data_IF_393255363063
#
_entry.id   IF_393255363063
#
_cell.length_a   1.000
_cell.length_b   1.000
_cell.length_c   1.000
_cell.angle_alpha   90.00
_cell.angle_beta   90.00
_cell.angle_gamma   90.00
#
_symmetry.space_group_name_H-M   'P 1'
#
loop_
_entity.id
_entity.type
_entity.pdbx_description
1 polymer ?
#
# COMPACT_ATOMS: atom_id res chain seq x y z
N UNK A 1 9.01 -13.21 3.95
CA UNK A 1 7.89 -13.32 4.38
C UNK A 1 6.58 -12.39 4.83
N UNK A 2 5.87 -12.87 4.75
CA UNK A 2 4.34 -12.24 5.43
C UNK A 2 4.37 -12.05 6.75
N UNK A 3 3.90 -10.76 6.87
CA UNK A 3 3.87 -10.90 8.85
C UNK A 3 1.96 -11.18 9.15
N UNK A 4 2.61 -11.84 10.44
CA UNK A 4 1.13 -12.50 10.67
C UNK A 4 -0.14 -11.51 10.84
N UNK A 5 -1.41 -11.98 10.77
CA UNK A 5 -2.39 -11.21 11.05
C UNK A 5 -3.12 -11.87 11.77
N UNK A 6 -3.72 -10.82 12.88
CA UNK A 6 -4.88 -11.97 13.48
C UNK A 6 -6.08 -12.12 12.62
N UNK A 7 -7.04 -12.90 13.22
CA UNK A 7 -7.82 -14.26 12.19
C UNK A 7 -9.43 -12.76 12.10
N UNK A 8 -9.61 -11.92 12.91
CA UNK A 8 -10.31 -11.04 12.94
C UNK A 8 -10.29 -9.67 11.88
N UNK A 9 -9.27 -9.83 11.30
CA UNK A 9 -8.81 -8.51 10.40
C UNK A 9 -9.65 -8.45 8.90
N UNK A 10 -10.80 -7.91 8.55
CA UNK A 10 -11.66 -7.82 7.97
C UNK A 10 -11.01 -7.46 6.71
N UNK A 11 -10.25 -7.61 5.76
CA UNK A 11 -9.28 -7.13 4.81
C UNK A 11 -10.67 -6.47 3.68
N UNK A 12 -11.93 -6.83 3.12
CA UNK A 12 -12.49 -5.98 2.25
C UNK A 12 -12.99 -4.93 3.13
N UNK A 13 -13.07 -4.73 4.54
CA UNK A 13 -13.81 -4.13 4.66
C UNK A 13 -12.30 -2.68 4.89
N UNK A 14 -11.39 -3.43 5.06
CA UNK A 14 -10.52 -2.43 5.11
C UNK A 14 -10.03 -1.47 3.74
N UNK A 15 -10.21 -2.48 2.52
CA UNK A 15 -9.98 -2.38 0.72
C UNK A 15 -11.25 -1.04 0.89
N UNK A 16 -12.05 -1.06 1.28
CA UNK A 16 -13.09 0.02 1.12
C UNK A 16 -13.11 0.96 1.61
N UNK A 17 -12.54 1.17 3.00
CA UNK A 17 -12.14 2.66 3.59
C UNK A 17 -10.65 3.08 2.50
N UNK A 18 -9.88 2.27 2.41
CA UNK A 18 -9.37 3.07 1.71
C UNK A 18 -9.24 3.48 0.08
N UNK A 19 -9.69 3.75 0.02
CA UNK A 19 -10.61 4.16 -1.62
C UNK A 19 -9.81 5.61 -1.73
N UNK A 20 -9.08 5.15 -2.94
CA UNK A 20 -8.18 6.78 -3.46
C UNK A 20 -6.71 7.42 -2.63
N UNK A 21 -6.51 5.39 -2.02
CA UNK A 21 -4.90 5.48 -1.46
C UNK A 21 -3.97 4.72 -2.74
N UNK A 22 -3.31 5.56 -2.68
CA UNK A 22 -1.99 4.64 -3.48
C UNK A 22 -1.35 3.33 -3.20
N UNK A 23 -1.07 2.67 -3.69
CA UNK A 23 -0.14 1.68 -3.29
C UNK A 23 0.57 1.73 -2.16
N UNK A 24 1.54 2.90 -2.36
CA UNK A 24 2.38 3.71 -1.38
C UNK A 24 1.95 3.75 0.49
N UNK A 25 0.87 4.75 -0.06
CA UNK A 25 0.01 5.42 1.41
C UNK A 25 -0.28 3.61 2.21
N UNK A 26 -0.74 2.55 1.48
CA UNK A 26 -0.95 1.54 1.95
C UNK A 26 -0.01 0.97 2.36
N UNK A 27 1.16 1.05 1.49
CA UNK A 27 2.63 0.26 1.94
C UNK A 27 2.65 0.71 3.43
N UNK A 28 2.46 2.32 3.83
CA UNK A 28 3.01 2.66 4.66
C UNK A 28 2.20 2.58 5.77
N UNK A 29 0.66 2.35 5.74
CA UNK A 29 -0.36 1.74 6.64
C UNK A 29 0.07 0.56 7.24
N UNK A 30 0.23 -0.60 6.33
CA UNK A 30 0.81 -1.62 6.85
C UNK A 30 2.17 -1.70 7.56
N UNK A 31 3.76 -0.70 7.11
CA UNK A 31 4.26 -0.49 7.78
C UNK A 31 4.57 0.03 9.59
N UNK A 32 3.36 1.13 9.48
CA UNK A 32 2.81 1.67 10.45
C UNK A 32 2.27 0.45 11.52
N UNK A 33 1.49 -0.12 11.04
CA UNK A 33 0.48 -1.03 11.82
C UNK A 33 1.55 -2.42 12.37
N UNK A 34 2.71 -2.83 11.32
CA UNK A 34 3.62 -3.81 12.22
C UNK A 34 4.69 -3.44 13.12
N UNK A 35 5.04 -1.58 12.88
CA UNK A 35 5.87 -1.10 14.07
C UNK A 35 4.97 -1.45 15.55
N UNK A 36 3.79 -0.44 15.02
CA UNK A 36 2.89 -0.49 16.60
C UNK A 36 2.40 -1.70 17.24
N UNK A 37 2.42 -3.13 16.39
CA UNK A 37 2.89 -4.56 16.99
C UNK A 37 3.65 -4.96 18.00
N UNK A 38 5.06 -4.53 17.27
CA UNK A 38 6.41 -4.90 17.44
C UNK A 38 6.86 -3.70 18.62
N UNK A 39 5.86 -2.67 19.13
CA UNK A 39 6.01 -1.89 20.50
C UNK A 39 5.03 -2.18 21.47
N UNK A 40 3.96 -2.89 21.04
CA UNK A 40 2.86 -4.07 22.19
C UNK A 40 3.49 -4.86 22.74
N UNK A 41 4.21 -5.63 22.10
CA UNK A 41 4.98 -6.80 22.35
C UNK A 41 5.81 -6.68 23.13
N UNK A 42 7.04 -5.83 22.66
CA UNK A 42 8.14 -5.30 23.98
C UNK A 42 7.64 -4.64 25.00
N UNK A 43 6.36 -3.99 25.06
CA UNK A 43 5.70 -3.79 26.24
C UNK A 43 5.32 -4.80 27.09
N UNK A 44 4.67 -5.44 26.09
CA UNK A 44 3.71 -6.73 27.14
C UNK A 44 4.59 -7.81 27.34
N UNK A 45 5.99 -7.54 26.91
CA UNK A 45 7.06 -8.58 27.56
C UNK A 45 8.16 -8.40 28.44
N UNK A 46 8.15 -6.91 28.89
CA UNK A 46 8.50 -6.25 29.65
C UNK A 46 7.80 -5.80 30.86
N UNK A 47 5.84 -6.10 30.52
CA UNK A 47 5.37 -5.87 31.99
C UNK A 47 5.49 -7.26 32.47
N UNK A 48 4.88 -8.43 31.70
CA UNK A 48 5.31 -9.48 32.13
C UNK A 48 6.34 -9.73 33.22
N UNK A 49 7.89 -9.79 32.56
CA UNK A 49 9.08 -9.45 33.58
C UNK A 49 8.55 -9.19 34.92
N UNK A 50 8.11 -7.58 34.93
CA UNK A 50 7.96 -7.09 36.11
C UNK A 50 6.36 -7.44 37.04
N UNK A 51 5.57 -8.65 36.57
CA UNK A 51 4.79 -9.13 36.89
C UNK A 51 3.48 -8.18 37.01
N UNK A 52 3.56 -7.41 36.13
CA UNK A 52 2.64 -6.44 35.59
C UNK A 52 1.68 -7.10 34.67
N UNK A 53 1.89 -7.81 34.45
CA UNK A 53 0.81 -8.71 33.17
C UNK A 53 1.36 -10.16 33.68
N UNK A 54 -0.17 -10.91 33.39
CA UNK A 54 -0.11 -12.00 33.37
C UNK A 54 -0.29 -12.59 32.44
N UNK A 55 -0.47 -12.07 30.68
CA UNK A 55 -0.75 -12.55 29.84
C UNK A 55 0.31 -13.29 29.02
N UNK A 56 -0.45 -14.02 27.86
CA UNK A 56 0.73 -14.07 26.82
C UNK A 56 0.75 -13.22 25.76
N UNK A 57 2.54 -13.01 24.91
CA UNK A 57 2.83 -11.65 24.53
C UNK A 57 1.88 -12.21 23.00
N UNK A 58 0.99 -11.63 22.28
CA UNK A 58 0.65 -11.25 21.34
C UNK A 58 1.63 -11.05 20.05
N UNK A 59 2.06 -11.81 18.94
CA UNK A 59 2.84 -11.40 18.16
C UNK A 59 2.56 -11.56 16.85
N UNK A 60 1.40 -10.83 17.14
CA UNK A 60 0.39 -11.00 15.92
C UNK A 60 -0.02 -9.37 15.60
N UNK A 61 0.13 -8.49 14.39
CA UNK A 61 -1.09 -7.54 14.02
C UNK A 61 -2.09 -7.95 13.98
N UNK A 62 -2.75 -7.08 15.62
CA UNK A 62 -4.45 -7.07 15.04
C UNK A 62 -5.05 -5.99 14.80
N UNK A 63 -6.22 -5.66 14.78
CA UNK A 63 -6.90 -5.05 14.29
C UNK A 63 -7.03 -3.37 14.72
N UNK A 64 -6.47 -3.08 15.70
CA UNK A 64 -6.44 -2.15 16.50
C UNK A 64 -5.13 -1.60 15.95
N UNK A 65 -4.42 -2.22 15.74
CA UNK A 65 -2.94 -1.64 14.92
C UNK A 65 -2.90 -0.82 13.62
N UNK A 66 -3.93 -1.36 12.75
CA UNK A 66 -4.66 -1.20 11.54
C UNK A 66 -5.08 0.11 11.48
N UNK A 67 -6.32 0.29 12.76
CA UNK A 67 -7.19 1.07 13.52
C UNK A 67 -6.11 2.60 13.56
N UNK A 68 -5.39 2.65 14.02
CA UNK A 68 -4.41 3.55 14.89
C UNK A 68 -3.56 4.42 13.63
N UNK A 69 -3.00 3.18 12.51
CA UNK A 69 -2.46 3.19 11.24
C UNK A 69 -2.98 3.99 10.35
N UNK A 70 -4.39 3.75 9.98
CA UNK A 70 -5.23 4.17 9.08
C UNK A 70 -5.67 5.70 9.62
N UNK A 71 -5.87 5.79 10.76
CA UNK A 71 -5.99 7.34 11.50
C UNK A 71 -5.36 8.24 11.42
N UNK A 72 -3.87 8.16 11.16
CA UNK A 72 -2.74 8.77 11.42
C UNK A 72 -2.15 8.72 9.87
N UNK A 73 -2.75 8.55 8.84
CA UNK A 73 -2.39 8.24 7.63
C UNK A 73 -3.10 9.52 6.81
N UNK A 74 -2.72 9.41 5.20
CA UNK A 74 -3.37 10.30 4.66
C UNK A 74 -3.25 10.04 2.95
N UNK A 75 -4.43 10.63 2.60
CA UNK A 75 -3.83 10.34 0.47
C UNK A 75 -3.04 10.93 -0.08
N UNK A 76 -1.60 10.47 -0.75
CA UNK A 76 -0.66 11.06 -0.90
C UNK A 76 -1.34 11.98 -2.70
N UNK A 77 -2.13 11.69 -3.16
CA UNK A 77 -2.87 12.07 -4.65
C UNK A 77 -3.79 12.51 -4.06
N UNK A 78 -3.99 13.97 -4.91
CA UNK A 78 -5.69 14.48 -4.33
C UNK A 78 -6.35 14.10 -5.80
N UNK A 79 -7.82 14.65 -5.24
CA UNK A 79 -8.65 14.24 -6.06
C UNK A 79 -8.71 14.67 -7.61
N UNK A 80 -8.02 16.46 -7.73
CA UNK A 80 -7.67 17.02 -8.72
C UNK A 80 -6.74 16.46 -9.91
N UNK A 81 -5.77 15.78 -8.90
CA UNK A 81 -4.14 15.46 -9.84
C UNK A 81 -5.01 13.71 -10.42
N UNK A 82 -5.96 13.31 -9.98
CA UNK A 82 -6.49 11.98 -10.05
C UNK A 82 -7.55 11.94 -11.51
N UNK A 83 -8.18 12.79 -11.56
CA UNK A 83 -9.04 13.65 -12.17
C UNK A 83 -8.56 14.11 -13.67
N UNK A 84 -7.50 15.24 -12.97
CA UNK A 84 -6.62 15.31 -14.32
C UNK A 84 -5.90 14.31 -15.45
N UNK A 85 -5.44 13.23 -14.31
CA UNK A 85 -4.61 11.46 -14.78
C UNK A 85 -5.69 10.90 -15.66
N UNK A 86 -6.58 10.83 -15.28
CA UNK A 86 -8.18 10.06 -15.66
C UNK A 86 -8.23 11.29 -17.35
N UNK A 87 -8.31 12.36 -17.52
CA UNK A 87 -8.45 13.03 -18.36
C UNK A 87 -7.76 12.78 -19.58
N UNK A 88 -6.57 13.14 -19.01
CA UNK A 88 -5.15 12.95 -19.87
C UNK A 88 -5.45 11.52 -20.71
N UNK A 89 -5.05 10.37 -19.62
CA UNK A 89 -5.42 9.14 -20.21
C UNK A 89 -6.56 8.77 -20.93
N UNK A 90 -7.73 9.21 -21.03
CA UNK A 90 -8.63 9.30 -22.05
C UNK A 90 -8.36 10.18 -23.32
N UNK A 91 -7.76 10.87 -23.47
CA UNK A 91 -7.43 11.32 -24.39
C UNK A 91 -6.25 10.64 -25.28
N UNK A 92 -5.15 10.41 -24.29
CA UNK A 92 -3.84 9.40 -24.95
C UNK A 92 -4.44 8.41 -25.62
N UNK A 93 -5.87 8.07 -25.18
CA UNK A 93 -6.25 6.30 -26.30
C UNK A 93 -7.05 7.05 -27.21
N UNK A 94 -7.71 7.62 -27.24
CA UNK A 94 -8.46 8.33 -28.37
C UNK A 94 -7.44 8.86 -29.19
N UNK A 95 -6.37 9.22 -29.19
CA UNK A 95 -5.10 9.86 -30.00
C UNK A 95 -4.09 8.53 -30.66
N UNK A 96 -4.28 7.69 -29.50
CA UNK A 96 -3.79 6.60 -29.91
C UNK A 96 -4.86 5.53 -30.98
N UNK A 97 -5.96 5.41 -30.62
CA UNK A 97 -6.37 4.76 -31.84
C UNK A 97 -6.71 5.66 -33.43
N UNK A 98 -6.94 7.25 -33.18
CA UNK A 98 -6.81 8.21 -34.24
C UNK A 98 -5.13 7.90 -35.05
N UNK A 99 -4.05 7.66 -34.05
CA UNK A 99 -2.72 7.24 -34.92
C UNK A 99 -2.94 5.69 -35.40
N UNK A 100 -3.15 4.93 -34.78
CA UNK A 100 -3.10 3.38 -34.85
C UNK A 100 -3.50 3.56 -36.41
N UNK A 101 -4.78 3.96 -36.51
CA UNK A 101 -5.06 4.30 -38.35
C UNK A 101 -4.06 4.64 -39.28
N UNK A 102 -2.56 5.10 -38.57
CA UNK A 102 -1.83 5.99 -39.09
C UNK A 102 -0.31 5.38 -38.31
N UNK A 103 0.12 4.54 -38.65
CA UNK A 103 1.71 4.01 -37.74
C UNK A 103 2.50 5.15 -38.20
N UNK A 104 2.95 5.20 -36.69
CA UNK A 104 4.40 5.30 -36.40
C UNK A 104 4.46 5.32 -34.62
N UNK A 105 5.65 4.27 -34.43
CA UNK A 105 5.60 3.22 -33.68
C UNK A 105 6.87 4.59 -32.34
N UNK A 106 6.22 4.55 -31.10
CA UNK A 106 6.57 5.85 -30.21
C UNK A 106 8.25 5.31 -29.82
N UNK A 107 9.13 5.92 -29.78
CA UNK A 107 10.55 5.80 -29.17
C UNK A 107 10.69 4.93 -27.53
N UNK A 108 10.03 5.21 -27.19
CA UNK A 108 9.77 4.09 -25.64
C UNK A 108 9.94 2.96 -25.89
N UNK A 109 8.93 2.04 -27.32
CA UNK A 109 8.62 1.16 -27.71
C UNK A 109 9.81 -0.16 -27.97
N UNK A 110 10.91 1.00 -28.31
CA UNK A 110 12.36 0.68 -29.11
C UNK A 110 13.33 0.60 -28.63
N UNK A 111 13.05 0.91 -27.14
CA UNK A 111 14.18 0.71 -25.79
C UNK A 111 14.62 -0.46 -25.89
N UNK A 112 15.90 -1.16 -26.18
CA UNK A 112 16.46 -2.63 -26.04
C UNK A 112 17.40 -2.23 -25.45
N UNK A 113 18.49 -2.46 -24.40
CA UNK A 113 19.63 -2.74 -23.93
C UNK A 113 20.18 -3.87 -25.06
N UNK A 114 21.25 -3.70 -25.56
CA UNK A 114 21.75 -4.18 -26.64
C UNK A 114 22.52 -5.15 -26.05
N UNK A 115 22.28 -6.46 -25.96
CA UNK A 115 22.89 -7.66 -25.65
C UNK A 115 24.11 -8.08 -26.33
N UNK A 116 25.36 -7.57 -25.01
CA UNK A 116 26.47 -7.99 -25.95
C UNK A 116 26.87 -9.59 -25.46
N UNK A 117 26.06 -9.93 -26.69
CA UNK A 117 27.06 -11.43 -26.63
C UNK A 117 28.67 -11.23 -26.85
N UNK A 118 29.59 -11.58 -25.62
CA UNK A 118 30.97 -12.57 -25.85
C UNK A 118 30.90 -13.29 -23.98
#
# INVERSE_FOLDING_TARGET
>A
KRAPLASDIALPYLAECLDGYTGADITEICQRAAKLAIKQNIGEEVAKRKGDFDGEPVQQILALHLESAVRTSRKSVSEEDLAMYQSFAAKMRKMQEETALGASASPITRFSFKNKGK
#
